data_IF_419053100897
#
_entry.id   IF_419053100897
#
_cell.length_a   1.000
_cell.length_b   1.000
_cell.length_c   1.000
_cell.angle_alpha   90.00
_cell.angle_beta   90.00
_cell.angle_gamma   90.00
#
_symmetry.space_group_name_H-M   'P 1'
#
loop_
_entity.id
_entity.type
_entity.pdbx_description
1 polymer ?
#
# COMPACT_ATOMS: atom_id res chain seq x y z
N UNK A 1 -0.50 7.62 -7.37
CA UNK A 1 -1.70 7.94 -6.53
C UNK A 1 -1.80 9.31 -7.62
N UNK A 2 -2.72 9.95 -8.25
CA UNK A 2 -3.28 11.01 -8.77
C UNK A 2 -3.59 12.28 -7.66
N UNK A 3 -3.11 13.32 -7.71
CA UNK A 3 -3.51 14.58 -6.96
C UNK A 3 -4.49 15.26 -7.45
N UNK A 4 -5.65 14.85 -7.17
CA UNK A 4 -6.96 15.00 -7.44
C UNK A 4 -7.22 16.47 -7.50
N UNK A 5 -6.80 16.92 -6.65
CA UNK A 5 -6.75 18.66 -6.40
C UNK A 5 -5.49 19.54 -7.43
N UNK A 6 -5.06 19.15 -8.06
CA UNK A 6 -3.84 19.54 -8.70
C UNK A 6 -4.11 19.72 -9.91
N UNK A 7 -3.69 20.72 -10.93
CA UNK A 7 -3.69 20.94 -12.05
C UNK A 7 -2.61 19.77 -13.34
N UNK A 8 -2.67 18.84 -14.01
CA UNK A 8 -1.75 18.29 -14.40
C UNK A 8 -0.63 19.47 -15.00
N UNK A 9 0.14 18.76 -14.79
CA UNK A 9 1.23 19.52 -15.85
C UNK A 9 1.98 20.43 -14.94
N UNK A 10 1.63 21.17 -13.67
CA UNK A 10 2.29 22.20 -12.92
C UNK A 10 2.59 21.82 -11.90
N UNK A 11 3.00 22.45 -10.98
CA UNK A 11 3.75 22.27 -9.57
C UNK A 11 2.73 22.40 -8.39
N UNK A 12 2.21 21.28 -8.40
CA UNK A 12 0.92 21.05 -7.83
C UNK A 12 -0.11 22.25 -7.42
N UNK A 13 -0.32 23.47 -8.45
CA UNK A 13 -1.35 24.18 -8.47
C UNK A 13 -3.13 23.79 -8.07
N UNK A 14 -3.29 24.30 -7.59
CA UNK A 14 -4.98 23.57 -6.80
C UNK A 14 -5.66 23.90 -8.15
N UNK A 15 -6.78 23.08 -8.47
CA UNK A 15 -7.32 22.93 -9.75
C UNK A 15 -8.65 24.18 -9.33
N UNK A 16 -8.94 24.50 -8.03
CA UNK A 16 -9.69 25.05 -7.25
C UNK A 16 -9.30 26.72 -6.95
N UNK A 17 -10.22 27.79 -7.16
CA UNK A 17 -10.00 28.70 -6.20
C UNK A 17 -10.72 28.64 -4.59
N UNK A 18 -9.66 29.00 -3.92
CA UNK A 18 -9.83 29.37 -2.17
C UNK A 18 -10.75 30.54 -2.11
N UNK A 19 -11.66 30.69 -2.43
CA UNK A 19 -12.43 31.91 -1.93
C UNK A 19 -13.15 31.69 -0.90
N UNK A 20 -14.07 30.74 -0.98
CA UNK A 20 -15.02 30.22 -0.39
C UNK A 20 -14.94 28.63 0.38
N UNK A 21 -14.95 29.07 1.74
CA UNK A 21 -14.16 28.12 2.61
C UNK A 21 -15.12 28.09 3.32
N UNK A 22 -16.02 26.68 3.09
CA UNK A 22 -16.96 25.97 3.99
C UNK A 22 -16.01 25.39 4.74
N UNK A 23 -17.00 25.08 6.54
CA UNK A 23 -16.95 24.47 7.14
C UNK A 23 -16.92 22.75 6.73
N UNK A 24 -16.13 21.93 6.82
CA UNK A 24 -16.20 20.74 6.58
C UNK A 24 -17.01 19.45 7.62
N UNK A 25 -18.07 19.44 7.25
CA UNK A 25 -19.44 18.64 7.70
C UNK A 25 -19.25 17.38 7.53
N UNK A 26 -19.25 15.78 8.44
CA UNK A 26 -19.33 15.09 8.06
C UNK A 26 -20.93 14.59 8.11
N UNK A 27 -22.07 14.23 7.23
CA UNK A 27 -23.11 13.44 7.54
C UNK A 27 -23.12 12.36 8.28
N UNK A 28 -23.88 12.33 9.26
CA UNK A 28 -24.35 10.75 10.26
C UNK A 28 -24.25 9.72 9.04
N UNK A 29 -23.78 8.64 9.72
CA UNK A 29 -23.83 7.28 8.99
C UNK A 29 -25.02 6.69 8.93
N UNK A 30 -25.66 5.95 8.17
CA UNK A 30 -26.99 5.19 8.34
C UNK A 30 -27.14 3.77 8.41
N UNK A 31 -25.60 3.56 8.83
CA UNK A 31 -25.97 2.00 8.84
C UNK A 31 -24.28 1.59 9.69
N UNK A 32 -24.48 0.19 10.40
CA UNK A 32 -23.04 -0.50 10.66
C UNK A 32 -22.17 -0.77 9.61
N UNK A 33 -20.82 -0.64 9.79
CA UNK A 33 -20.20 -1.59 8.82
C UNK A 33 -20.25 -2.73 9.48
N UNK A 34 -20.26 -4.00 8.19
CA UNK A 34 -19.92 -5.12 8.67
C UNK A 34 -18.60 -5.50 7.95
N UNK A 35 -18.24 -6.64 8.76
CA UNK A 35 -17.25 -7.58 7.95
C UNK A 35 -16.65 -7.91 6.80
N UNK A 36 -15.70 -7.74 6.03
CA UNK A 36 -15.62 -7.68 4.40
C UNK A 36 -16.48 -6.43 3.60
N UNK A 37 -17.14 -5.67 4.16
CA UNK A 37 -17.88 -4.12 3.56
C UNK A 37 -16.33 -3.76 3.05
N UNK A 38 -16.77 -2.89 1.72
CA UNK A 38 -15.99 -1.94 1.23
C UNK A 38 -16.25 -0.46 1.81
N UNK A 39 -14.92 -0.28 2.71
CA UNK A 39 -14.87 1.22 3.43
C UNK A 39 -14.23 1.91 2.60
N UNK A 40 -14.39 3.31 2.52
CA UNK A 40 -13.91 4.60 1.98
C UNK A 40 -13.60 5.17 3.18
N UNK A 41 -12.13 5.55 3.47
CA UNK A 41 -11.42 6.32 4.15
C UNK A 41 -10.01 7.21 3.70
N UNK A 42 -9.83 8.06 4.38
CA UNK A 42 -8.87 9.53 4.20
C UNK A 42 -7.39 8.36 4.35
N UNK A 43 -6.30 7.87 3.79
CA UNK A 43 -5.21 8.20 3.49
C UNK A 43 -4.67 8.60 5.26
N UNK A 44 -3.94 7.34 5.40
CA UNK A 44 -3.38 7.87 7.00
C UNK A 44 -1.97 8.57 6.79
N UNK A 45 -2.14 9.21 5.68
CA UNK A 45 -0.15 9.38 5.64
C UNK A 45 -0.35 11.20 6.21
N UNK A 46 -0.99 11.40 7.25
CA UNK A 46 -0.97 12.93 7.83
C UNK A 46 -1.61 13.73 6.88
N UNK A 47 -1.54 15.00 7.26
CA UNK A 47 -2.54 16.03 6.48
C UNK A 47 -1.27 16.83 5.54
N UNK A 48 -0.12 16.80 5.42
CA UNK A 48 0.80 17.71 4.90
C UNK A 48 1.71 16.80 3.45
N UNK A 49 2.17 17.66 2.46
CA UNK A 49 2.92 17.05 1.17
C UNK A 49 3.90 18.11 1.13
N UNK A 50 4.71 17.09 0.90
CA UNK A 50 6.27 17.46 -0.05
C UNK A 50 5.68 18.15 -1.75
N UNK A 51 5.67 19.69 -1.80
CA UNK A 51 5.80 19.94 -3.05
C UNK A 51 6.39 20.09 -4.45
N UNK A 52 6.29 18.65 -4.65
CA UNK A 52 7.56 17.70 -5.78
C UNK A 52 6.32 17.11 -6.47
N UNK A 53 6.26 17.25 -8.10
CA UNK A 53 5.83 16.27 -8.97
C UNK A 53 5.89 14.64 -8.80
N UNK A 54 7.03 14.10 -8.73
CA UNK A 54 7.59 12.81 -7.89
C UNK A 54 7.18 12.65 -6.85
N UNK A 55 7.16 13.64 -5.62
CA UNK A 55 7.24 13.05 -4.16
C UNK A 55 5.50 12.97 -3.76
N UNK A 56 4.55 13.96 -4.44
CA UNK A 56 3.24 14.32 -3.99
C UNK A 56 2.43 12.96 -3.84
N UNK A 57 2.83 11.82 -4.35
CA UNK A 57 2.04 10.67 -3.56
C UNK A 57 2.76 9.62 -3.17
N UNK A 58 3.90 10.30 -2.22
CA UNK A 58 4.70 9.55 -1.14
C UNK A 58 4.09 10.10 0.11
N UNK A 59 4.70 9.14 1.07
CA UNK A 59 3.97 9.64 2.56
C UNK A 59 4.97 10.31 3.24
N UNK A 60 4.67 11.73 3.47
CA UNK A 60 5.10 12.58 3.68
C UNK A 60 6.01 12.01 5.24
N UNK A 61 5.52 11.35 6.35
CA UNK A 61 5.85 11.30 7.47
C UNK A 61 7.36 9.98 7.42
N UNK A 62 7.32 9.31 6.12
CA UNK A 62 8.52 8.46 5.15
C UNK A 62 9.53 9.43 4.70
N UNK A 63 9.51 10.68 4.01
CA UNK A 63 10.16 11.25 3.57
C UNK A 63 10.62 12.31 4.72
N UNK A 64 9.89 12.17 5.75
CA UNK A 64 10.60 13.55 6.85
C UNK A 64 11.99 12.01 7.17
N UNK A 65 11.20 11.05 7.86
CA UNK A 65 12.31 10.56 8.36
C UNK A 65 13.82 9.81 7.19
N UNK A 66 13.10 9.52 6.40
CA UNK A 66 14.36 9.51 5.00
C UNK A 66 15.34 10.45 5.05
N UNK A 67 15.03 11.64 4.95
CA UNK A 67 15.68 12.92 4.97
C UNK A 67 16.09 13.00 6.30
N UNK A 68 15.65 12.92 7.42
CA UNK A 68 16.25 13.19 8.65
C UNK A 68 17.32 11.81 9.18
N UNK A 69 17.21 10.62 8.81
CA UNK A 69 18.22 9.71 8.84
C UNK A 69 19.14 9.79 7.91
N UNK A 70 19.14 10.81 6.58
CA UNK A 70 20.75 11.41 6.21
C UNK A 70 21.59 12.30 7.03
N UNK A 71 20.31 13.32 7.81
CA UNK A 71 21.07 14.45 8.74
C UNK A 71 21.74 13.49 9.99
N UNK A 72 21.61 12.33 10.03
CA UNK A 72 22.10 11.64 11.38
C UNK A 72 23.81 10.80 10.69
N UNK A 73 23.66 10.78 9.88
CA UNK A 73 24.62 10.69 8.67
C UNK A 73 24.59 8.79 8.51
N UNK A 74 22.87 8.48 8.06
CA UNK A 74 22.49 7.31 7.94
C UNK A 74 22.62 6.46 8.88
N UNK A 75 22.96 6.52 10.37
CA UNK A 75 22.83 5.93 12.02
C UNK A 75 21.64 5.51 12.17
N UNK A 76 20.65 5.08 12.11
CA UNK A 76 19.29 4.92 12.47
C UNK A 76 19.55 4.90 14.47
N UNK A 77 20.71 4.51 14.67
CA UNK A 77 20.43 4.46 16.56
C UNK A 77 21.12 6.39 16.63
N UNK A 78 21.60 6.93 16.16
CA UNK A 78 22.12 8.22 16.27
C UNK A 78 20.90 9.23 15.90
N UNK A 79 19.78 8.51 14.67
CA UNK A 79 18.60 9.26 14.43
C UNK A 79 17.86 9.15 15.63
N UNK A 80 17.36 7.42 16.27
CA UNK A 80 16.42 7.74 17.46
C UNK A 80 16.77 8.48 18.67
N UNK A 81 18.30 8.37 19.05
CA UNK A 81 19.10 8.98 19.86
C UNK A 81 18.21 10.82 20.12
N UNK A 82 18.52 11.52 18.70
CA UNK A 82 17.79 12.78 18.80
C UNK A 82 17.02 12.83 17.46
N UNK A 83 15.56 12.22 17.42
CA UNK A 83 14.48 11.90 16.45
C UNK A 83 13.97 12.97 16.07
N UNK A 84 13.62 13.90 17.15
CA UNK A 84 12.93 14.80 17.11
C UNK A 84 13.61 16.58 16.45
N UNK A 85 15.42 16.10 16.95
CA UNK A 85 15.76 17.31 15.89
C UNK A 85 16.10 16.94 15.09
N UNK A 86 16.37 16.02 14.62
CA UNK A 86 16.63 15.51 13.32
C UNK A 86 15.29 15.11 11.96
N UNK A 87 13.90 15.18 12.43
CA UNK A 87 12.76 15.39 11.74
C UNK A 87 12.83 16.98 12.09
N UNK A 88 12.93 17.84 12.77
CA UNK A 88 12.82 19.27 12.53
C UNK A 88 13.58 19.90 10.87
N UNK A 89 15.19 19.21 11.47
CA UNK A 89 16.06 19.69 10.04
C UNK A 89 15.49 19.23 9.30
N UNK A 90 14.76 18.04 9.11
CA UNK A 90 14.36 17.67 7.26
C UNK A 90 13.00 18.41 6.80
N UNK A 91 12.62 18.63 8.41
CA UNK A 91 11.11 19.47 7.50
C UNK A 91 11.59 20.82 7.03
N UNK A 92 12.84 21.50 7.87
CA UNK A 92 13.03 22.65 7.70
C UNK A 92 13.91 22.71 5.71
N UNK A 93 14.71 21.87 5.52
CA UNK A 93 15.27 21.39 4.58
C UNK A 93 13.69 21.06 3.22
N UNK A 94 13.03 20.38 3.24
CA UNK A 94 12.23 20.14 2.42
C UNK A 94 11.32 21.78 2.31
N UNK A 95 10.88 22.07 3.58
CA UNK A 95 10.19 23.17 3.01
C UNK A 95 11.01 24.66 2.61
N UNK A 96 12.25 24.16 2.65
CA UNK A 96 13.02 25.47 1.83
C UNK A 96 13.64 24.96 0.60
N UNK A 97 13.37 23.86 0.23
CA UNK A 97 13.92 22.95 -1.50
C UNK A 97 13.05 23.04 -2.11
N UNK A 98 11.84 22.28 -1.73
CA UNK A 98 10.27 22.29 -2.26
C UNK A 98 8.96 22.66 -1.93
N UNK A 99 8.99 23.40 -0.45
CA UNK A 99 7.94 23.48 0.16
C UNK A 99 7.08 22.59 0.69
N UNK A 100 6.10 23.05 1.83
CA UNK A 100 5.35 21.98 2.37
C UNK A 100 3.64 22.75 1.95
N UNK A 101 2.99 21.90 1.72
CA UNK A 101 1.71 21.99 1.79
C UNK A 101 0.44 21.27 2.75
N UNK A 102 0.10 21.47 3.71
CA UNK A 102 -1.19 21.13 3.90
C UNK A 102 -2.19 20.73 3.13
N UNK A 103 -2.47 18.92 3.58
CA UNK A 103 -4.08 18.85 3.02
C UNK A 103 -5.12 18.54 4.16
N UNK A 104 -6.23 19.62 4.07
CA UNK A 104 -7.17 19.26 4.94
C UNK A 104 -8.09 18.19 4.58
N UNK A 105 -8.62 17.65 5.62
CA UNK A 105 -9.56 16.24 5.62
C UNK A 105 -10.13 16.27 3.97
N UNK A 106 -10.52 17.71 3.61
CA UNK A 106 -11.53 17.28 2.57
C UNK A 106 -10.87 17.77 0.94
N UNK A 107 -9.76 17.38 1.52
CA UNK A 107 -8.18 17.13 0.18
C UNK A 107 -7.38 15.97 0.94
N UNK A 108 -7.65 15.44 1.25
CA UNK A 108 -6.86 13.77 1.60
C UNK A 108 -7.43 12.86 0.31
N UNK A 109 -6.37 12.20 0.08
CA UNK A 109 -6.80 10.89 -0.86
C UNK A 109 -8.00 10.11 -0.24
N UNK A 110 -8.67 9.58 -0.98
CA UNK A 110 -9.86 8.72 -0.43
C UNK A 110 -9.26 7.34 -1.06
N UNK A 111 -9.35 6.03 0.19
CA UNK A 111 -8.66 4.89 0.01
C UNK A 111 -9.93 4.04 0.09
N UNK A 112 -10.20 2.89 -0.62
CA UNK A 112 -11.44 1.97 -0.27
C UNK A 112 -10.68 0.63 -0.18
N UNK A 113 -10.71 0.11 0.79
CA UNK A 113 -10.27 -1.43 1.48
C UNK A 113 -11.04 -2.24 2.04
N UNK A 114 -11.30 -3.23 1.78
CA UNK A 114 -12.24 -4.50 2.56
C UNK A 114 -12.13 -4.42 4.77
N UNK A 115 -13.47 -4.07 4.99
CA UNK A 115 -13.17 -4.08 6.29
C UNK A 115 -12.55 -5.58 7.15
N UNK A 116 -11.58 -6.01 7.90
CA UNK A 116 -11.69 -7.23 8.02
C UNK A 116 -11.84 -6.86 9.60
N UNK A 117 -11.41 -6.56 10.34
CA UNK A 117 -11.64 -6.13 11.39
C UNK A 117 -12.29 -5.31 12.12
N UNK A 118 -13.34 -5.83 12.71
CA UNK A 118 -14.53 -4.33 14.07
C UNK A 118 -14.32 -4.05 15.00
N UNK A 119 -14.33 -2.92 15.60
CA UNK A 119 -14.06 -1.93 16.76
C UNK A 119 -14.25 -3.26 17.73
N UNK A 120 -13.37 -3.25 19.27
CA UNK A 120 -13.11 -4.24 19.72
C UNK A 120 -12.63 -5.51 19.89
N UNK A 121 -12.75 -6.14 18.46
CA UNK A 121 -12.04 -7.26 17.66
C UNK A 121 -10.04 -7.05 17.63
N UNK A 122 -9.71 -8.29 18.49
CA UNK A 122 -8.40 -8.63 18.15
C UNK A 122 -8.03 -9.65 17.01
N UNK A 123 -6.86 -8.41 15.98
CA UNK A 123 -6.98 -9.41 14.78
C UNK A 123 -5.82 -9.68 14.87
N UNK A 124 -5.35 -11.00 14.38
CA UNK A 124 -4.00 -11.30 13.62
C UNK A 124 -4.03 -12.60 12.67
N UNK A 125 -2.88 -12.26 11.84
CA UNK A 125 -3.08 -12.92 10.60
C UNK A 125 -1.64 -13.98 10.73
N UNK A 126 -2.35 -15.12 11.16
CA UNK A 126 -1.25 -16.52 10.93
C UNK A 126 -1.61 -17.23 9.84
N UNK A 127 -0.45 -18.14 8.95
CA UNK A 127 -0.25 -18.48 8.44
C UNK A 127 -1.02 -17.88 7.20
N UNK A 128 -1.47 -16.52 6.88
CA UNK A 128 -2.08 -16.50 5.58
C UNK A 128 -3.37 -16.03 6.11
N UNK A 129 -4.05 -16.93 7.00
CA UNK A 129 -5.61 -16.88 7.48
C UNK A 129 -5.44 -15.51 9.11
N UNK A 130 -7.23 -15.19 8.33
CA UNK A 130 -7.34 -14.30 9.40
C UNK A 130 -7.68 -15.08 10.65
N UNK A 131 -7.53 -14.46 11.86
CA UNK A 131 -7.62 -15.13 13.08
C UNK A 131 -8.44 -13.93 13.84
N UNK A 132 -9.40 -13.84 14.35
CA UNK A 132 -10.18 -13.01 15.24
C UNK A 132 -10.60 -13.05 16.24
N UNK A 133 -10.53 -12.54 17.37
CA UNK A 133 -10.70 -12.98 19.01
C UNK A 133 -9.74 -14.77 19.19
N UNK A 134 -8.85 -15.09 18.75
CA UNK A 134 -7.93 -16.14 18.61
C UNK A 134 -9.10 -17.35 17.68
N UNK A 135 -10.07 -17.10 16.83
CA UNK A 135 -10.79 -17.82 16.03
C UNK A 135 -10.35 -17.51 14.49
N UNK A 136 -9.73 -18.42 13.93
CA UNK A 136 -9.91 -18.66 12.59
C UNK A 136 -11.34 -18.19 11.84
N UNK A 137 -11.27 -17.37 10.88
CA UNK A 137 -12.40 -16.62 10.32
C UNK A 137 -12.27 -16.89 8.79
N UNK A 138 -13.52 -17.31 8.06
CA UNK A 138 -13.70 -17.68 6.37
C UNK A 138 -12.89 -16.39 5.59
N UNK A 139 -12.13 -16.44 4.86
CA UNK A 139 -11.78 -15.62 3.71
C UNK A 139 -12.39 -15.18 2.89
N UNK A 140 -12.78 -13.75 2.67
CA UNK A 140 -13.26 -12.86 1.83
C UNK A 140 -13.04 -14.06 0.59
N UNK A 141 -14.29 -13.85 -0.34
CA UNK A 141 -14.56 -14.62 -1.47
C UNK A 141 -13.56 -13.80 -2.60
N UNK A 142 -12.73 -14.76 -3.47
CA UNK A 142 -11.39 -14.27 -4.06
C UNK A 142 -10.46 -13.45 -3.62
N UNK A 143 -10.35 -13.67 -2.55
CA UNK A 143 -8.71 -13.39 -2.05
C UNK A 143 -7.69 -13.81 -2.46
N UNK A 144 -6.60 -13.28 -3.13
CA UNK A 144 -5.73 -13.86 -3.80
C UNK A 144 -4.29 -13.67 -3.13
N UNK A 145 -3.46 -14.42 -2.99
CA UNK A 145 -1.43 -14.71 -2.47
C UNK A 145 -1.22 -14.23 -3.53
N UNK A 146 0.10 -13.45 -3.27
CA UNK A 146 1.50 -13.60 -4.34
C UNK A 146 1.94 -15.02 -4.01
N UNK A 147 2.43 -15.41 -5.29
CA UNK A 147 3.14 -17.14 -5.48
C UNK A 147 4.36 -16.41 -6.67
N UNK A 148 5.46 -17.45 -5.86
CA UNK A 148 6.97 -17.00 -7.09
C UNK A 148 6.52 -18.79 -8.15
N UNK A 149 6.32 -18.49 -8.98
CA UNK A 149 6.00 -19.78 -9.89
C UNK A 149 7.04 -19.99 -10.81
N UNK A 150 7.71 -21.33 -10.59
CA UNK A 150 8.87 -21.36 -12.29
C UNK A 150 7.66 -22.50 -12.99
N UNK A 151 7.77 -22.14 -14.21
CA UNK A 151 7.60 -22.99 -15.42
C UNK A 151 8.55 -24.16 -15.27
N UNK A 152 7.58 -25.04 -16.38
CA UNK A 152 8.48 -26.20 -16.67
C UNK A 152 8.58 -26.04 -18.27
N UNK A 153 10.26 -26.05 -18.53
CA UNK A 153 10.64 -25.88 -19.91
C UNK A 153 9.60 -25.99 -21.52
N UNK A 154 8.41 -26.74 -21.38
CA UNK A 154 7.09 -26.74 -22.27
C UNK A 154 5.96 -26.39 -21.71
N UNK A 155 5.97 -25.52 -20.95
CA UNK A 155 4.89 -24.45 -20.30
C UNK A 155 4.85 -23.21 -20.76
N UNK A 156 3.35 -22.99 -21.50
CA UNK A 156 3.44 -21.54 -21.98
C UNK A 156 2.64 -20.85 -20.79
N UNK A 157 2.88 -19.54 -20.41
CA UNK A 157 2.93 -18.53 -19.71
C UNK A 157 1.22 -18.46 -20.25
N UNK A 158 0.73 -17.93 -21.33
CA UNK A 158 -0.28 -17.78 -22.40
C UNK A 158 -1.17 -18.94 -22.31
N UNK A 159 -0.67 -20.18 -21.74
CA UNK A 159 -1.91 -21.48 -21.86
C UNK A 159 -2.41 -21.01 -20.17
N UNK A 160 -1.36 -20.90 -19.31
CA UNK A 160 -1.85 -20.63 -17.95
C UNK A 160 -2.56 -19.36 -17.49
N UNK A 161 -2.19 -18.16 -18.80
CA UNK A 161 -3.31 -16.80 -18.34
C UNK A 161 -4.78 -17.24 -18.94
N UNK A 162 -4.54 -17.48 -20.22
CA UNK A 162 -6.15 -18.21 -20.20
C UNK A 162 -6.79 -19.45 -20.24
N UNK A 163 -6.22 -19.95 -19.10
CA UNK A 163 -6.74 -20.85 -18.55
C UNK A 163 -7.63 -20.47 -16.71
N UNK A 164 -6.71 -19.58 -16.51
CA UNK A 164 -7.27 -18.84 -14.94
C UNK A 164 -7.67 -18.03 -15.28
N UNK A 165 -7.95 -16.95 -16.55
CA UNK A 165 -8.36 -15.63 -16.50
C UNK A 165 -7.54 -14.72 -16.07
N UNK A 166 -6.29 -14.97 -15.86
CA UNK A 166 -5.19 -13.94 -15.79
C UNK A 166 -5.20 -12.75 -16.04
N UNK A 167 -4.86 -11.65 -15.80
CA UNK A 167 -5.24 -9.99 -16.10
C UNK A 167 -3.67 -9.64 -16.59
N UNK A 168 -3.43 -8.56 -16.51
CA UNK A 168 -1.84 -8.11 -16.51
C UNK A 168 -1.55 -7.54 -14.55
N UNK A 169 -2.88 -7.06 -14.11
CA UNK A 169 -2.61 -6.80 -12.94
C UNK A 169 -2.23 -8.54 -12.07
N UNK A 170 -2.31 -9.08 -12.24
CA UNK A 170 -1.90 -10.73 -11.83
C UNK A 170 -0.69 -11.29 -11.95
N UNK A 171 -0.43 -10.65 -12.82
CA UNK A 171 1.05 -11.24 -13.86
C UNK A 171 1.75 -10.11 -12.99
N UNK A 172 2.86 -9.94 -11.54
CA UNK A 172 3.14 -8.92 -10.52
C UNK A 172 4.81 -8.69 -11.50
N UNK A 173 5.09 -9.94 -12.13
CA UNK A 173 6.59 -9.47 -12.54
C UNK A 173 6.95 -10.99 -13.05
N UNK A 174 8.22 -10.66 -13.81
CA UNK A 174 8.74 -11.85 -14.36
C UNK A 174 10.47 -11.87 -14.16
N UNK A 175 11.30 -12.91 -13.45
CA UNK A 175 12.90 -13.58 -13.74
C UNK A 175 13.03 -14.66 -13.98
N UNK A 176 14.11 -14.62 -14.80
CA UNK A 176 14.95 -15.21 -15.68
C UNK A 176 14.07 -16.27 -16.38
N UNK A 177 14.16 -16.34 -17.63
CA UNK A 177 13.33 -16.83 -18.59
C UNK A 177 11.95 -17.95 -18.47
N UNK A 178 11.68 -18.04 -17.20
CA UNK A 178 10.34 -19.09 -16.38
C UNK A 178 9.94 -19.29 -15.14
N UNK A 179 10.51 -17.78 -14.43
CA UNK A 179 9.58 -17.69 -13.03
C UNK A 179 9.18 -16.46 -13.04
N UNK A 180 7.67 -16.49 -12.53
CA UNK A 180 6.61 -15.51 -12.85
C UNK A 180 6.16 -15.18 -11.14
N UNK A 181 5.90 -14.39 -11.35
CA UNK A 181 5.10 -13.80 -9.73
C UNK A 181 3.92 -13.18 -9.88
N UNK A 182 3.04 -14.00 -9.31
CA UNK A 182 1.43 -14.25 -9.85
C UNK A 182 0.65 -13.99 -8.66
N UNK A 183 -0.42 -13.32 -8.72
CA UNK A 183 -1.28 -13.34 -8.06
C UNK A 183 -2.43 -14.50 -8.13
N UNK A 184 -2.66 -14.97 -7.47
CA UNK A 184 -3.44 -16.33 -7.19
C UNK A 184 -4.17 -16.61 -6.13
N UNK A 185 -5.70 -17.13 -6.37
CA UNK A 185 -6.26 -17.81 -4.93
C UNK A 185 -5.43 -19.30 -4.64
N UNK A 186 -5.88 -20.07 -3.36
CA UNK A 186 -5.51 -20.99 -3.67
C UNK A 186 -5.52 -22.25 -4.48
N UNK A 187 -6.95 -21.91 -4.72
CA UNK A 187 -7.65 -23.04 -5.81
C UNK A 187 -7.15 -23.13 -7.06
N UNK A 188 -6.64 -21.71 -7.49
CA UNK A 188 -5.55 -21.69 -8.70
C UNK A 188 -4.19 -22.20 -9.06
N UNK A 189 -3.47 -22.20 -7.63
CA UNK A 189 -2.32 -22.31 -7.52
C UNK A 189 -2.18 -23.92 -7.31
N UNK A 190 -3.40 -24.53 -6.21
CA UNK A 190 -3.43 -26.40 -6.61
C UNK A 190 -3.73 -26.53 -7.45
N UNK A 191 -4.83 -26.05 -8.70
CA UNK A 191 -4.98 -27.07 -9.57
C UNK A 191 -3.66 -26.09 -10.64
N UNK A 192 -3.13 -25.51 -10.60
CA UNK A 192 -1.55 -25.22 -11.16
C UNK A 192 -0.40 -26.31 -11.09
N UNK A 193 -0.41 -26.68 -9.53
CA UNK A 193 0.53 -27.99 -9.11
C UNK A 193 -0.07 -29.30 -9.93
N UNK A 194 -1.41 -29.42 -9.88
CA UNK A 194 -1.85 -30.91 -10.01
C UNK A 194 -1.87 -31.30 -11.87
N UNK A 195 -1.96 -29.69 -12.59
CA UNK A 195 -1.50 -29.97 -14.06
C UNK A 195 -0.04 -30.10 -14.43
N UNK A 196 0.78 -29.97 -13.72
CA UNK A 196 2.08 -30.81 -13.79
C UNK A 196 2.72 -29.84 -15.10
N UNK A 197 2.56 -28.44 -14.94
CA UNK A 197 2.62 -27.07 -16.21
C UNK A 197 3.75 -26.65 -14.98
N UNK A 198 4.09 -26.67 -14.27
CA UNK A 198 5.12 -25.71 -12.95
C UNK A 198 5.82 -26.58 -12.27
N UNK A 199 7.24 -26.20 -12.24
CA UNK A 199 8.29 -26.92 -12.07
C UNK A 199 8.12 -26.65 -10.09
N UNK A 200 7.25 -25.39 -9.60
CA UNK A 200 7.85 -24.90 -8.36
C UNK A 200 6.76 -23.99 -8.24
N UNK A 201 6.16 -24.12 -7.23
CA UNK A 201 5.11 -23.01 -6.32
C UNK A 201 5.30 -22.89 -5.28
N UNK A 202 5.87 -21.43 -4.65
CA UNK A 202 5.93 -21.10 -3.90
C UNK A 202 5.41 -19.88 -3.30
N UNK A 203 4.34 -19.95 -1.81
CA UNK A 203 4.16 -17.99 -1.93
C UNK A 203 5.47 -17.29 -1.19
N UNK A 204 4.79 -15.85 -2.20
CA UNK A 204 5.73 -15.22 -1.98
C UNK A 204 5.29 -14.02 -1.27
N UNK A 205 6.61 -13.35 -0.21
CA UNK A 205 6.22 -12.40 0.69
C UNK A 205 7.04 -11.11 -0.23
N UNK A 206 5.92 -10.29 -0.78
CA UNK A 206 7.10 -8.94 -1.30
C UNK A 206 7.50 -7.98 -0.68
N UNK A 207 6.95 -7.95 1.27
CA UNK A 207 7.45 -7.55 2.06
C UNK A 207 8.59 -8.11 2.90
N UNK A 208 9.28 -9.10 2.35
CA UNK A 208 10.66 -9.72 2.72
C UNK A 208 11.76 -8.87 1.78
N UNK A 209 11.44 -8.74 0.98
CA UNK A 209 12.29 -7.34 -0.15
C UNK A 209 12.37 -6.16 0.06
N UNK A 210 11.30 -5.60 0.18
CA UNK A 210 11.53 -3.85 1.22
C UNK A 210 12.37 -4.36 2.54
N UNK A 211 13.52 -3.93 2.50
CA UNK A 211 14.24 -3.90 3.58
C UNK A 211 13.47 -2.84 4.24
N UNK A 212 12.93 -3.27 5.62
CA UNK A 212 11.50 -2.52 6.63
C UNK A 212 12.18 -1.15 6.44
N UNK A 213 11.30 -1.00 5.70
CA UNK A 213 10.30 0.26 5.29
C UNK A 213 9.40 -0.14 6.69
N UNK A 214 9.44 0.73 7.85
CA UNK A 214 8.50 0.27 8.89
C UNK A 214 7.35 0.47 8.66
N UNK A 215 6.41 -0.03 7.84
CA UNK A 215 4.88 0.69 8.08
C UNK A 215 4.44 0.77 9.48
N UNK A 216 4.13 1.56 9.56
CA UNK A 216 3.24 2.18 11.19
C UNK A 216 4.24 1.79 12.45
N UNK A 217 4.88 3.04 12.91
CA UNK A 217 5.52 3.22 14.30
C UNK A 217 3.78 3.08 14.88
N UNK A 218 3.46 2.61 15.85
CA UNK A 218 2.42 2.54 16.84
C UNK A 218 2.51 3.86 17.69
#
# INVERSE_FOLDING_TARGET
PFVHNAIPGTALKNSYLEWVKLPYQRLPGFGSVDRYDAVVFNFPNGDSIVVDAYLAGHDYHALIRQRALGFAGGDPVAYEAERGRFNELARQDWSRTHGIKPRPVDKKEHYVKRCVGLPGEDLAIVDRKLVIDGQEVASPPGLQFNYKVRLKRDADMRIIRNRLGLTDIDIQGKSGGSIYFLALREDEAAMLESQGMVAEIEPFDSSSRRGTLGMYPH
#
